data_IF_206625422332
#
_entry.id   IF_206625422332
#
_cell.length_a   1.000
_cell.length_b   1.000
_cell.length_c   1.000
_cell.angle_alpha   90.00
_cell.angle_beta   90.00
_cell.angle_gamma   90.00
#
_symmetry.space_group_name_H-M   'P 1'
#
loop_
_entity.id
_entity.type
_entity.pdbx_description
1 polymer ?
#
# COMPACT_ATOMS: atom_id res chain seq x y z
N UNK A 1 -10.12 23.96 24.32
CA UNK A 1 -9.02 23.60 23.86
C UNK A 1 -9.41 22.21 24.21
N UNK A 2 -10.11 21.00 23.43
CA UNK A 2 -10.38 20.14 24.07
C UNK A 2 -9.09 18.87 24.21
N UNK A 3 -8.84 18.28 25.48
CA UNK A 3 -8.14 17.26 26.08
C UNK A 3 -7.84 16.12 25.04
N UNK A 4 -8.74 16.20 24.08
CA UNK A 4 -8.25 14.22 24.11
C UNK A 4 -7.28 14.59 22.78
N UNK A 5 -6.21 13.71 22.08
CA UNK A 5 -5.13 14.01 21.71
C UNK A 5 -6.23 13.06 20.18
N UNK A 6 -5.70 14.03 19.49
CA UNK A 6 -6.23 14.02 18.03
C UNK A 6 -5.71 12.73 17.51
N UNK A 7 -6.57 11.61 16.76
CA UNK A 7 -6.33 10.41 16.72
C UNK A 7 -5.36 10.53 15.04
N UNK A 8 -4.04 10.18 15.13
CA UNK A 8 -3.35 10.67 13.73
C UNK A 8 -1.91 9.17 13.65
N UNK A 9 -2.09 9.80 12.71
CA UNK A 9 -0.83 8.44 12.41
C UNK A 9 0.51 8.64 13.00
N UNK A 10 1.21 8.00 13.39
CA UNK A 10 2.72 8.46 13.94
C UNK A 10 3.49 8.35 12.96
N UNK A 11 4.50 9.56 13.30
CA UNK A 11 5.49 9.62 12.08
C UNK A 11 6.68 8.05 12.37
N UNK A 12 7.48 8.60 11.35
CA UNK A 12 8.26 6.95 11.68
C UNK A 12 9.44 7.22 12.52
N UNK A 13 9.83 8.62 13.32
CA UNK A 13 10.72 8.97 14.25
C UNK A 13 9.57 8.47 16.06
N UNK A 14 8.17 8.51 15.58
CA UNK A 14 7.57 7.82 16.73
C UNK A 14 7.54 6.79 16.70
N UNK A 15 6.94 5.86 15.72
CA UNK A 15 7.38 4.72 15.69
C UNK A 15 8.58 4.11 15.80
N UNK A 16 9.67 4.73 15.73
CA UNK A 16 11.14 3.79 16.39
C UNK A 16 11.13 4.26 18.01
N UNK A 17 10.80 5.54 18.20
CA UNK A 17 10.63 5.31 19.25
C UNK A 17 10.00 4.91 20.66
N UNK A 18 8.77 4.43 19.99
CA UNK A 18 7.65 3.46 20.66
C UNK A 18 8.61 2.21 20.90
N UNK A 19 9.26 1.87 19.35
CA UNK A 19 9.74 0.25 19.53
C UNK A 19 11.25 0.08 20.45
N UNK A 20 11.41 1.43 20.20
CA UNK A 20 12.67 1.70 21.30
C UNK A 20 12.32 1.26 22.55
N UNK A 21 11.35 2.35 23.27
CA UNK A 21 10.52 2.15 24.25
C UNK A 21 10.27 0.46 24.81
N UNK A 22 9.78 0.16 23.76
CA UNK A 22 9.11 -1.48 23.71
C UNK A 22 10.25 -2.41 23.91
N UNK A 23 11.63 -2.11 23.48
CA UNK A 23 12.70 -2.99 23.25
C UNK A 23 13.57 -2.81 25.27
N UNK A 24 13.40 -1.44 25.80
CA UNK A 24 13.96 -1.00 26.86
C UNK A 24 13.20 -1.72 28.04
N UNK A 25 11.94 -1.69 27.58
CA UNK A 25 11.01 -2.31 29.21
C UNK A 25 10.99 -3.84 29.20
N UNK A 26 11.17 -4.42 27.70
CA UNK A 26 11.59 -5.95 28.04
C UNK A 26 12.62 -6.78 27.36
N UNK A 27 13.86 -6.37 27.77
CA UNK A 27 15.27 -6.13 27.40
C UNK A 27 15.40 -7.71 27.32
N UNK A 28 14.96 -8.75 27.57
CA UNK A 28 15.09 -10.25 27.70
C UNK A 28 14.60 -10.40 26.51
N UNK A 29 13.44 -10.03 25.82
CA UNK A 29 12.54 -10.70 24.77
C UNK A 29 12.68 -9.80 23.50
N UNK A 30 12.69 -8.27 23.44
CA UNK A 30 12.71 -7.20 22.07
C UNK A 30 14.12 -6.94 21.93
N UNK A 31 14.79 -6.89 21.17
CA UNK A 31 15.72 -5.84 20.31
C UNK A 31 15.47 -5.28 19.44
N UNK A 32 16.14 -3.86 19.44
CA UNK A 32 16.14 -3.24 18.00
C UNK A 32 17.61 -3.26 17.61
N UNK A 33 17.35 -3.21 16.19
CA UNK A 33 18.46 -3.17 15.35
C UNK A 33 18.29 -2.39 13.99
N UNK A 34 19.73 -1.36 13.59
CA UNK A 34 19.73 -1.01 12.47
C UNK A 34 20.21 -2.25 11.80
N UNK A 35 19.42 -2.21 10.50
CA UNK A 35 19.84 -3.23 9.54
C UNK A 35 19.98 -2.88 8.18
N UNK A 36 19.67 -1.48 7.73
CA UNK A 36 20.69 -0.89 6.65
C UNK A 36 20.47 0.91 7.03
N UNK A 37 20.28 1.43 5.48
CA UNK A 37 20.06 2.98 5.35
C UNK A 37 19.48 3.31 4.15
N UNK A 38 18.80 3.67 4.15
CA UNK A 38 17.99 4.65 2.36
C UNK A 38 18.93 5.19 2.21
N UNK A 39 18.19 5.54 0.92
CA UNK A 39 19.20 6.42 -0.38
C UNK A 39 19.83 8.17 0.50
N UNK A 40 18.63 8.42 1.08
CA UNK A 40 19.01 9.17 2.33
C UNK A 40 20.00 9.43 3.34
N UNK A 41 20.44 8.21 3.58
CA UNK A 41 20.88 7.97 4.63
C UNK A 41 20.55 7.65 6.00
N UNK A 42 18.77 7.92 5.70
CA UNK A 42 17.89 7.05 7.23
C UNK A 42 18.17 6.07 7.74
N UNK A 43 18.08 5.52 8.89
CA UNK A 43 18.19 4.34 9.48
C UNK A 43 17.18 3.23 9.09
N UNK A 44 16.82 2.28 8.38
CA UNK A 44 15.82 1.20 8.83
C UNK A 44 15.91 0.25 10.02
N UNK A 45 15.00 0.10 10.69
CA UNK A 45 14.75 -0.18 12.03
C UNK A 45 14.15 -1.61 12.09
N UNK A 46 14.84 -2.92 12.73
CA UNK A 46 14.28 -4.17 13.12
C UNK A 46 13.92 -4.06 14.42
N UNK A 47 12.95 -4.43 14.81
CA UNK A 47 12.15 -5.08 16.06
C UNK A 47 12.13 -6.29 16.42
N UNK A 48 12.76 -6.90 16.49
CA UNK A 48 12.58 -8.55 16.89
C UNK A 48 12.14 -8.78 18.23
N UNK A 49 11.37 -9.89 18.58
CA UNK A 49 10.29 -10.34 19.50
C UNK A 49 10.24 -11.35 19.73
N UNK A 50 11.17 -12.24 20.89
CA UNK A 50 11.29 -13.92 20.78
C UNK A 50 12.54 -14.75 20.35
N UNK A 51 12.77 -15.48 20.41
CA UNK A 51 14.08 -16.19 20.05
C UNK A 51 13.50 -17.77 19.61
N UNK A 52 12.65 -17.93 19.06
CA UNK A 52 12.41 -19.23 18.42
C UNK A 52 13.26 -19.02 17.01
N UNK A 53 13.52 -20.29 16.23
CA UNK A 53 13.84 -20.09 14.83
C UNK A 53 12.97 -19.95 13.79
N UNK A 54 11.83 -19.90 14.05
CA UNK A 54 10.46 -20.15 12.81
C UNK A 54 10.72 -18.63 13.07
N UNK A 55 10.46 -17.78 11.83
CA UNK A 55 10.46 -16.23 11.85
C UNK A 55 8.72 -15.72 11.17
N UNK A 56 8.82 -14.88 11.65
CA UNK A 56 7.44 -14.27 10.95
C UNK A 56 7.98 -12.79 10.77
N UNK A 57 8.17 -12.06 9.50
CA UNK A 57 8.88 -10.70 8.92
C UNK A 57 7.48 -9.90 8.45
N UNK A 58 6.88 -8.56 9.64
CA UNK A 58 5.99 -7.77 9.82
C UNK A 58 7.01 -6.65 9.21
N UNK A 59 6.45 -5.81 7.66
CA UNK A 59 7.00 -4.93 6.79
C UNK A 59 5.96 -3.51 7.14
N UNK A 60 6.47 -2.58 7.39
CA UNK A 60 5.45 -1.38 7.48
C UNK A 60 6.91 -0.20 6.66
N UNK A 61 5.18 0.70 5.88
CA UNK A 61 6.02 1.39 4.91
C UNK A 61 6.35 1.55 3.98
N UNK A 62 5.97 0.63 3.30
CA UNK A 62 6.48 0.03 2.03
C UNK A 62 6.22 1.46 0.99
N UNK A 63 4.69 1.95 1.35
CA UNK A 63 4.80 3.06 0.29
C UNK A 63 4.31 4.41 1.55
N UNK A 64 4.96 5.81 1.07
CA UNK A 64 4.63 6.58 1.57
C UNK A 64 3.69 7.25 2.32
N UNK A 65 2.06 7.24 1.26
CA UNK A 65 1.36 7.00 1.18
C UNK A 65 0.25 6.81 2.29
N UNK A 66 0.23 5.27 2.86
CA UNK A 66 0.15 4.17 3.52
C UNK A 66 0.25 4.25 5.13
N UNK A 67 -0.06 5.45 5.48
CA UNK A 67 0.04 5.70 6.96
C UNK A 67 0.06 4.48 8.10
N UNK A 68 -1.05 3.33 8.06
CA UNK A 68 -1.58 2.96 9.11
C UNK A 68 -0.35 2.05 9.46
N UNK A 69 0.56 1.16 8.40
CA UNK A 69 1.31 0.32 8.95
C UNK A 69 2.23 0.29 10.36
N UNK A 70 2.64 1.60 10.51
CA UNK A 70 4.03 1.87 11.25
C UNK A 70 2.84 1.72 12.79
N UNK A 71 1.58 2.36 13.05
CA UNK A 71 0.86 2.10 14.38
C UNK A 71 0.62 0.71 14.29
N UNK A 72 -0.12 -0.25 13.32
CA UNK A 72 -0.03 -1.49 12.81
C UNK A 72 0.80 -2.44 13.60
N UNK A 73 1.74 -2.38 12.94
CA UNK A 73 2.75 -3.30 13.58
C UNK A 73 3.37 -2.95 15.32
N UNK A 74 3.40 -1.98 15.99
CA UNK A 74 3.38 -1.29 17.25
C UNK A 74 2.18 -2.46 18.12
N UNK A 75 1.19 -2.46 17.31
CA UNK A 75 -0.23 -3.18 18.47
C UNK A 75 0.38 -4.77 18.04
N UNK A 76 0.30 -5.19 16.64
CA UNK A 76 0.78 -6.51 16.79
C UNK A 76 2.14 -6.80 17.60
N UNK A 77 3.33 -5.86 17.58
CA UNK A 77 4.30 -6.22 18.84
C UNK A 77 4.20 -6.30 20.07
N UNK A 78 3.28 -5.24 20.59
CA UNK A 78 2.41 -5.34 21.97
C UNK A 78 1.95 -6.57 22.49
N UNK A 79 0.93 -6.70 21.32
CA UNK A 79 0.49 -8.27 21.60
C UNK A 79 1.27 -8.90 21.76
N UNK A 80 2.12 -9.38 20.62
CA UNK A 80 3.34 -10.63 20.56
C UNK A 80 4.33 -11.00 22.33
N UNK A 81 4.32 -9.32 22.53
CA UNK A 81 5.22 -9.41 23.83
C UNK A 81 3.76 -9.90 24.87
N UNK A 82 2.38 -9.83 25.24
CA UNK A 82 1.66 -9.76 25.48
C UNK A 82 1.20 -11.24 25.87
N UNK A 83 0.63 -11.83 25.07
CA UNK A 83 0.26 -12.92 24.56
C UNK A 83 1.38 -13.87 24.46
N UNK A 84 1.64 -14.55 25.18
CA UNK A 84 2.97 -15.60 25.10
C UNK A 84 2.20 -16.70 23.94
N UNK A 85 1.30 -17.47 23.48
CA UNK A 85 0.66 -18.01 22.52
C UNK A 85 1.62 -17.85 20.92
N UNK A 86 1.27 -16.38 20.75
CA UNK A 86 1.75 -16.17 19.50
C UNK A 86 3.45 -16.25 19.41
N UNK A 87 3.96 -15.89 20.58
CA UNK A 87 5.26 -16.26 20.39
C UNK A 87 5.84 -17.81 20.77
N UNK A 88 5.36 -19.01 21.07
CA UNK A 88 5.11 -19.93 21.22
C UNK A 88 5.77 -20.86 20.42
N UNK A 89 7.08 -20.90 20.04
CA UNK A 89 7.55 -21.65 18.73
C UNK A 89 8.03 -20.65 17.55
N UNK A 90 7.54 -19.56 17.62
CA UNK A 90 7.79 -18.13 16.58
C UNK A 90 8.75 -17.10 17.01
N UNK A 91 9.43 -16.55 16.48
CA UNK A 91 9.77 -15.41 16.71
C UNK A 91 9.15 -14.47 15.70
N UNK A 92 8.77 -13.01 16.14
CA UNK A 92 8.32 -11.93 15.34
C UNK A 92 9.51 -11.31 15.19
N UNK A 93 9.38 -9.91 13.81
CA UNK A 93 10.13 -9.25 13.26
C UNK A 93 9.56 -7.88 12.46
N UNK A 94 9.73 -7.38 12.65
CA UNK A 94 9.13 -5.82 12.43
C UNK A 94 9.94 -4.98 11.64
N UNK A 95 9.93 -4.57 10.29
CA UNK A 95 10.97 -3.90 9.76
C UNK A 95 9.71 -2.41 9.89
N UNK A 96 10.25 -1.67 10.38
CA UNK A 96 9.56 -0.48 10.82
C UNK A 96 9.17 0.67 9.76
N UNK A 97 10.20 0.89 9.08
CA UNK A 97 9.84 1.23 7.57
C UNK A 97 10.39 0.73 6.75
N UNK A 98 9.99 0.74 5.27
CA UNK A 98 11.00 0.47 4.65
C UNK A 98 11.27 1.43 3.71
N UNK A 99 10.41 2.45 3.50
CA UNK A 99 11.05 3.67 2.39
C UNK A 99 11.03 4.61 3.58
N UNK A 100 11.79 5.09 4.88
CA UNK A 100 12.05 6.54 5.60
C UNK A 100 12.05 7.40 5.02
N UNK A 101 12.80 7.36 3.49
CA UNK A 101 12.93 8.81 2.78
C UNK A 101 11.62 9.21 1.89
N UNK A 102 10.58 8.36 1.76
CA UNK A 102 9.26 8.54 0.94
C UNK A 102 8.59 9.03 1.97
N UNK A 103 8.22 8.41 3.17
CA UNK A 103 7.86 8.61 4.23
C UNK A 103 8.13 10.05 4.87
N UNK A 104 9.33 10.31 4.71
CA UNK A 104 9.74 11.80 5.26
C UNK A 104 9.00 12.69 3.97
N UNK A 105 8.86 12.53 2.80
CA UNK A 105 7.78 13.53 1.85
C UNK A 105 6.30 13.49 1.93
N UNK A 106 6.08 12.29 2.43
CA UNK A 106 4.39 12.44 2.61
C UNK A 106 3.81 13.11 3.89
N UNK A 107 3.29 14.29 4.07
CA UNK A 107 2.94 15.37 5.07
C UNK A 107 1.47 15.44 5.73
N UNK A 108 0.94 14.32 5.56
CA UNK A 108 -0.72 14.47 5.44
C UNK A 108 -0.85 13.56 7.09
N UNK A 109 -0.56 13.46 8.23
CA UNK A 109 -1.06 12.59 8.96
C UNK A 109 -2.04 12.97 10.12
N UNK A 110 -3.13 13.40 9.48
CA UNK A 110 -4.88 13.51 10.06
C UNK A 110 -5.72 14.64 8.93
N UNK A 111 -5.82 13.65 8.59
CA UNK A 111 -6.08 14.08 6.89
C UNK A 111 -7.90 14.17 7.24
N UNK A 112 -8.61 15.25 7.50
CA UNK A 112 -9.80 15.88 7.33
C UNK A 112 -11.01 15.41 6.06
N UNK A 113 -10.35 15.29 5.24
CA UNK A 113 -10.93 15.14 3.80
C UNK A 113 -9.79 14.22 2.46
N UNK A 114 -10.38 13.84 2.04
CA UNK A 114 -9.69 13.35 0.71
C UNK A 114 -8.62 14.82 0.02
N UNK A 115 -9.09 15.67 -0.05
CA UNK A 115 -8.55 16.77 -0.18
C UNK A 115 -7.36 17.17 0.51
N UNK A 116 -7.40 16.81 1.97
CA UNK A 116 -6.87 17.40 2.58
C UNK A 116 -5.24 16.58 3.05
N UNK A 117 -5.54 14.90 2.48
CA UNK A 117 -4.93 14.27 2.39
C UNK A 117 -4.03 14.15 1.14
N UNK A 118 -4.41 14.64 0.26
CA UNK A 118 -4.38 15.15 -1.17
C UNK A 118 -3.13 16.03 -0.97
N UNK A 119 -3.54 17.16 -0.78
CA UNK A 119 -2.44 18.32 -0.38
C UNK A 119 -1.06 17.70 0.32
N UNK A 120 -0.90 16.88 0.81
CA UNK A 120 0.56 16.30 1.72
C UNK A 120 0.99 15.04 1.17
N UNK A 121 0.06 14.65 -0.48
CA UNK A 121 0.40 13.69 -1.03
C UNK A 121 1.96 13.28 -1.07
N UNK A 122 2.37 11.50 -1.19
CA UNK A 122 3.51 11.73 -1.66
C UNK A 122 3.73 10.41 -2.22
N UNK A 123 3.57 9.52 -3.36
CA UNK A 123 4.13 8.58 -3.40
C UNK A 123 5.61 8.25 -4.49
N UNK A 124 6.22 7.61 -4.32
CA UNK A 124 7.19 7.46 -5.03
C UNK A 124 7.69 6.81 -6.35
N UNK A 125 8.06 7.10 -7.30
CA UNK A 125 8.16 6.39 -8.37
C UNK A 125 8.36 4.09 -8.47
N UNK A 126 7.88 3.57 -9.33
CA UNK A 126 7.75 2.56 -9.28
C UNK A 126 9.54 1.83 -8.39
N UNK A 127 10.53 2.13 -9.36
CA UNK A 127 11.81 1.67 -9.12
C UNK A 127 12.58 2.55 -7.90
N UNK A 128 12.18 3.03 -7.41
CA UNK A 128 12.09 4.05 -6.03
C UNK A 128 11.45 3.58 -5.23
N UNK A 129 10.00 2.36 -5.01
CA UNK A 129 9.73 1.69 -4.08
C UNK A 129 11.05 0.62 -3.79
N UNK A 130 10.45 0.80 -2.39
CA UNK A 130 11.70 -0.81 -1.81
C UNK A 130 11.42 -2.15 -2.13
N UNK A 131 9.68 -2.38 -1.98
CA UNK A 131 9.06 -3.31 -2.76
C UNK A 131 9.32 -3.71 -3.77
N UNK A 132 8.48 -2.88 -4.65
CA UNK A 132 8.31 -2.99 -6.34
C UNK A 132 9.85 -3.16 -6.96
N UNK A 133 11.06 -2.21 -6.70
CA UNK A 133 11.94 -1.90 -7.94
C UNK A 133 12.32 -3.51 -8.10
N UNK A 134 12.83 -4.22 -7.64
CA UNK A 134 12.75 -5.42 -8.53
C UNK A 134 12.39 -6.05 -9.57
N UNK A 135 11.25 -5.81 -9.58
CA UNK A 135 10.34 -6.00 -10.88
C UNK A 135 10.61 -4.90 -12.03
N UNK A 136 11.19 -3.73 -11.76
CA UNK A 136 11.38 -2.76 -13.17
C UNK A 136 12.82 -2.59 -12.73
N UNK A 137 14.09 -2.89 -11.76
CA UNK A 137 15.36 -2.46 -11.87
C UNK A 137 16.14 -3.67 -12.31
N UNK A 138 17.55 -3.99 -12.67
CA UNK A 138 17.89 -4.98 -12.39
C UNK A 138 18.95 -4.98 -11.43
N UNK A 139 19.62 -5.84 -10.64
CA UNK A 139 20.15 -6.27 -9.09
C UNK A 139 20.78 -5.42 -8.92
N UNK A 140 22.21 -4.76 -10.06
CA UNK A 140 23.11 -3.67 -9.65
C UNK A 140 22.68 -2.16 -9.23
N UNK A 141 21.10 -1.89 -9.80
CA UNK A 141 20.71 -0.50 -9.83
C UNK A 141 19.47 -0.73 -8.50
N UNK A 142 19.35 -1.76 -7.62
CA UNK A 142 18.26 -2.22 -6.63
C UNK A 142 18.84 -1.05 -5.57
N UNK A 143 17.61 -0.27 -4.98
CA UNK A 143 18.45 1.07 -3.87
C UNK A 143 18.27 0.15 -3.31
N UNK A 144 19.18 0.66 -2.39
CA UNK A 144 19.66 0.04 -0.26
C UNK A 144 19.05 0.00 0.29
N UNK A 145 17.53 0.48 0.33
CA UNK A 145 16.46 0.12 1.43
C UNK A 145 15.82 -1.37 0.82
N UNK A 146 15.73 -1.50 -0.49
CA UNK A 146 15.20 -3.26 -1.34
C UNK A 146 16.60 -4.21 -0.64
N UNK A 147 17.91 -3.68 -0.57
CA UNK A 147 18.52 -4.66 -0.62
C UNK A 147 18.80 -4.95 1.19
N UNK A 148 18.77 -3.56 2.11
CA UNK A 148 18.52 -4.18 3.16
C UNK A 148 17.46 -5.20 3.92
N UNK A 149 16.10 -5.02 2.76
CA UNK A 149 14.89 -5.30 2.92
C UNK A 149 14.97 -6.84 2.31
N UNK A 150 15.73 -7.21 1.38
CA UNK A 150 16.17 -8.80 1.00
C UNK A 150 17.48 -9.32 1.66
N UNK A 151 17.82 -8.78 2.49
CA UNK A 151 19.13 -9.33 3.11
C UNK A 151 18.19 -9.70 4.54
N UNK A 152 17.62 -8.64 5.22
CA UNK A 152 16.66 -9.34 6.17
C UNK A 152 15.80 -10.72 6.28
N UNK A 153 14.94 -10.68 4.90
CA UNK A 153 14.86 -11.99 4.20
C UNK A 153 15.37 -13.23 4.75
N UNK A 154 17.25 -12.90 3.75
CA UNK A 154 17.63 -13.94 3.89
C UNK A 154 18.42 -14.34 4.66
N UNK A 155 18.37 -13.37 5.80
CA UNK A 155 18.73 -13.65 7.57
C UNK A 155 17.68 -14.65 7.95
N UNK A 156 16.55 -13.89 8.30
CA UNK A 156 15.77 -14.72 8.95
C UNK A 156 14.87 -15.91 8.38
N UNK A 157 15.19 -16.12 7.02
CA UNK A 157 14.31 -17.00 6.27
C UNK A 157 12.63 -17.08 7.32
N UNK A 158 11.88 -16.01 6.79
CA UNK A 158 10.53 -16.22 7.70
C UNK A 158 9.50 -17.43 6.93
N UNK A 159 8.80 -17.76 7.50
CA UNK A 159 7.69 -18.77 6.57
C UNK A 159 6.66 -18.20 6.55
N UNK A 160 6.27 -16.79 6.78
CA UNK A 160 5.52 -15.52 6.67
C UNK A 160 6.02 -14.62 6.59
N UNK A 161 6.31 -13.82 5.59
CA UNK A 161 6.26 -12.51 5.78
C UNK A 161 4.71 -11.25 5.40
N UNK A 162 4.75 -10.46 6.37
CA UNK A 162 3.55 -9.40 6.14
C UNK A 162 3.80 -8.06 5.91
N UNK A 163 3.55 -7.81 4.31
CA UNK A 163 3.69 -6.46 4.52
C UNK A 163 2.49 -5.13 4.55
N UNK A 164 2.46 -4.63 5.27
CA UNK A 164 1.32 -3.52 5.73
C UNK A 164 1.05 -2.36 4.60
N UNK A 165 -0.10 -3.07 3.76
CA UNK A 165 -0.26 -1.35 2.99
C UNK A 165 -1.89 -1.02 3.02
N UNK A 166 -2.16 -0.02 2.59
CA UNK A 166 -3.40 0.83 2.98
C UNK A 166 -3.80 1.63 1.75
N UNK A 167 -5.16 1.51 1.12
CA UNK A 167 -5.32 2.23 0.31
C UNK A 167 -6.35 3.29 0.70
N UNK A 168 -5.83 4.80 0.17
CA UNK A 168 -6.50 5.79 0.28
C UNK A 168 -8.08 5.68 0.46
N UNK A 169 -8.79 5.10 -0.94
CA UNK A 169 -10.47 4.90 -1.09
C UNK A 169 -10.57 3.71 -1.43
N UNK A 170 -11.41 2.74 -0.84
CA UNK A 170 -11.99 1.63 -1.22
C UNK A 170 -12.59 0.45 -0.53
N UNK A 171 -12.08 -0.67 0.17
CA UNK A 171 -12.19 -1.64 0.86
C UNK A 171 -11.38 -2.55 0.92
N UNK A 172 -11.07 -3.36 2.36
CA UNK A 172 -10.07 -4.14 2.75
C UNK A 172 -9.93 -4.95 1.97
N UNK A 173 -8.59 -5.95 1.44
CA UNK A 173 -8.15 -7.12 1.17
C UNK A 173 -6.92 -7.47 0.83
N UNK A 174 -6.89 -8.57 0.60
CA UNK A 174 -5.26 -9.59 0.90
C UNK A 174 -4.86 -10.26 -0.22
N UNK A 175 -3.47 -10.20 -0.70
CA UNK A 175 -3.10 -10.55 -1.76
C UNK A 175 -1.68 -11.49 -1.29
N UNK A 176 -1.70 -12.60 -1.47
CA UNK A 176 -1.40 -14.27 -1.03
C UNK A 176 0.19 -14.13 -2.26
N UNK A 177 0.59 -14.29 -2.47
CA UNK A 177 2.13 -15.05 -3.03
C UNK A 177 1.88 -16.62 -3.16
N UNK A 178 1.17 -16.79 -2.10
CA UNK A 178 0.92 -18.23 -2.01
C UNK A 178 -0.44 -18.68 -0.89
N UNK A 179 -1.30 -19.17 -1.14
CA UNK A 179 -2.21 -19.65 -0.65
C UNK A 179 -2.08 -19.91 1.25
N UNK A 180 -3.37 -19.24 1.79
CA UNK A 180 -3.06 -19.60 3.28
C UNK A 180 -4.51 -20.03 3.71
N UNK A 181 -4.86 -21.46 3.62
CA UNK A 181 -5.61 -21.85 4.33
C UNK A 181 -6.58 -21.27 4.94
N UNK A 182 -8.14 -21.06 5.42
CA UNK A 182 -8.80 -20.65 5.99
C UNK A 182 -8.52 -18.94 6.59
N UNK A 183 -7.30 -18.13 6.06
CA UNK A 183 -7.29 -16.97 5.99
C UNK A 183 -8.71 -15.89 5.87
N UNK A 184 -9.44 -16.45 4.81
CA UNK A 184 -10.28 -16.01 4.39
C UNK A 184 -11.48 -15.54 5.29
N UNK A 185 -11.85 -16.47 6.27
CA UNK A 185 -13.78 -16.62 7.25
C UNK A 185 -12.75 -14.86 8.43
N UNK A 186 -11.59 -15.40 9.35
CA UNK A 186 -11.39 -14.25 10.36
C UNK A 186 -10.62 -12.96 9.63
N UNK A 187 -10.14 -12.85 8.52
CA UNK A 187 -10.14 -11.63 7.79
C UNK A 187 -11.30 -11.20 7.41
N UNK A 188 -12.35 -11.58 6.99
CA UNK A 188 -13.72 -11.30 6.55
C UNK A 188 -14.45 -11.04 7.76
N UNK A 189 -14.41 -11.66 8.72
CA UNK A 189 -15.14 -11.67 10.15
C UNK A 189 -14.92 -10.31 10.36
N UNK A 190 -13.29 -10.18 10.42
CA UNK A 190 -12.92 -8.80 11.24
C UNK A 190 -13.00 -7.42 10.89
N UNK A 191 -13.89 -7.47 9.23
CA UNK A 191 -14.27 -6.79 8.42
C UNK A 191 -15.22 -6.19 8.82
N UNK A 192 -16.18 -7.39 8.64
CA UNK A 192 -17.72 -7.28 9.15
C UNK A 192 -18.21 -6.58 10.52
N UNK A 193 -16.97 -6.75 11.85
CA UNK A 193 -17.00 -6.50 13.04
C UNK A 193 -16.79 -5.05 12.94
N UNK A 194 -15.79 -4.42 12.11
CA UNK A 194 -15.68 -3.41 12.03
C UNK A 194 -16.11 -2.42 11.09
N UNK A 195 -16.85 -3.01 10.63
CA UNK A 195 -17.78 -1.84 9.60
C UNK A 195 -16.79 -1.72 8.12
N UNK A 196 -16.09 -2.64 7.94
CA UNK A 196 -15.05 -2.41 6.67
C UNK A 196 -15.39 -3.49 5.73
N UNK A 197 -15.91 -2.39 4.34
CA UNK A 197 -16.38 -3.45 3.04
C UNK A 197 -15.03 -4.33 3.04
N UNK A 198 -15.14 -5.56 2.17
CA UNK A 198 -14.09 -6.24 1.62
C UNK A 198 -14.44 -5.97 -0.09
N UNK A 199 -13.22 -5.38 -0.47
CA UNK A 199 -12.82 -5.64 -1.80
C UNK A 199 -12.99 -6.76 -2.21
N UNK A 200 -13.63 -7.30 -3.08
CA UNK A 200 -13.97 -8.40 -3.57
C UNK A 200 -13.07 -8.68 -5.16
N UNK A 201 -12.95 -7.29 -5.47
CA UNK A 201 -12.70 -7.24 -7.06
C UNK A 201 -11.69 -6.21 -7.79
N UNK A 202 -10.81 -6.16 -6.15
CA UNK A 202 -9.59 -5.25 -6.43
C UNK A 202 -8.90 -5.72 -7.83
N UNK A 203 -8.36 -4.21 -8.06
CA UNK A 203 -7.84 -4.10 -9.43
C UNK A 203 -6.66 -4.39 -9.66
N UNK A 204 -5.82 -4.12 -8.47
CA UNK A 204 -4.72 -4.60 -8.15
C UNK A 204 -4.37 -6.06 -8.21
N UNK A 205 -5.80 -7.16 -7.94
CA UNK A 205 -5.21 -8.01 -8.27
C UNK A 205 -6.47 -8.64 -9.19
N UNK A 206 -6.74 -8.25 -10.16
CA UNK A 206 -7.28 -8.18 -11.42
C UNK A 206 -6.61 -9.56 -11.85
N UNK A 207 -7.54 -10.76 -12.54
CA UNK A 207 -7.54 -12.00 -13.18
C UNK A 207 -6.75 -12.75 -11.96
N UNK A 208 -6.62 -12.58 -10.12
CA UNK A 208 -5.84 -13.51 -9.61
C UNK A 208 -6.87 -14.19 -8.91
N UNK A 209 -7.01 -15.54 -9.01
CA UNK A 209 -7.59 -16.76 -8.01
C UNK A 209 -7.99 -15.94 -6.76
N UNK A 210 -9.23 -16.30 -6.56
CA UNK A 210 -9.92 -15.85 -4.75
C UNK A 210 -10.12 -16.91 -4.17
N UNK A 211 -9.38 -17.49 -2.85
CA UNK A 211 -9.40 -18.05 -2.26
C UNK A 211 -10.46 -18.12 -1.14
N UNK A 212 -10.85 -16.60 -0.97
CA UNK A 212 -12.47 -16.13 -0.37
C UNK A 212 -12.43 -14.59 -0.81
N UNK A 213 -13.93 -14.16 0.28
CA UNK A 213 -13.96 -12.96 -0.25
C UNK A 213 -12.80 -12.08 0.07
N UNK A 214 -12.16 -11.26 -0.84
CA UNK A 214 -11.54 -10.24 -1.12
C UNK A 214 -9.88 -10.86 -0.41
N UNK A 215 -9.74 -12.25 -0.83
CA UNK A 215 -8.38 -12.59 -0.55
C UNK A 215 -7.79 -13.55 -1.99
N UNK A 216 -6.95 -13.06 -2.22
CA UNK A 216 -6.53 -12.96 -3.86
C UNK A 216 -5.52 -13.66 -3.61
N UNK A 217 -5.09 -14.99 -4.79
CA UNK A 217 -4.00 -16.00 -4.56
C UNK A 217 -2.99 -15.56 -5.89
N UNK A 218 -1.87 -15.25 -5.73
CA UNK A 218 -0.80 -15.39 -7.03
C UNK A 218 -1.14 -16.29 -7.46
N UNK A 219 -1.30 -16.29 -9.23
CA UNK A 219 -1.63 -17.49 -10.57
C UNK A 219 -0.36 -17.74 -10.35
N UNK A 220 -0.20 -19.17 -11.11
CA UNK A 220 0.92 -20.01 -11.09
C UNK A 220 1.58 -19.32 -12.65
N UNK A 221 2.62 -19.10 -12.47
CA UNK A 221 3.51 -18.81 -13.67
C UNK A 221 2.88 -19.47 -14.91
N UNK A 222 3.12 -18.55 -15.60
CA UNK A 222 2.29 -18.57 -17.26
C UNK A 222 1.16 -17.68 -17.33
N UNK A 223 0.40 -17.50 -16.16
CA UNK A 223 -0.96 -17.24 -16.31
C UNK A 223 -0.76 -15.80 -17.02
N UNK A 224 -1.53 -15.44 -17.92
CA UNK A 224 -1.50 -13.92 -18.50
C UNK A 224 -1.58 -13.11 -18.00
N UNK A 225 -1.32 -11.66 -17.56
CA UNK A 225 -1.50 -10.45 -16.54
C UNK A 225 -2.60 -9.81 -17.21
N UNK A 226 -3.48 -9.96 -16.29
CA UNK A 226 -4.92 -8.90 -16.68
C UNK A 226 -4.76 -7.05 -17.35
N UNK A 227 -3.59 -6.79 -16.87
CA UNK A 227 -3.31 -5.50 -17.44
C UNK A 227 -1.86 -5.71 -17.97
N UNK A 228 -1.58 -5.98 -19.12
CA UNK A 228 0.00 -6.52 -19.64
C UNK A 228 0.71 -5.07 -19.93
N UNK A 229 -0.08 -3.82 -19.58
CA UNK A 229 1.09 -2.84 -20.31
C UNK A 229 1.77 -2.36 -18.63
N UNK A 230 1.14 -2.66 -17.67
CA UNK A 230 1.75 -2.25 -16.14
C UNK A 230 2.99 -3.30 -15.71
N UNK A 231 4.04 -2.44 -15.11
CA UNK A 231 4.97 -3.59 -15.02
C UNK A 231 5.19 -3.90 -13.78
N UNK A 232 4.15 -5.44 -14.11
CA UNK A 232 2.68 -5.64 -12.55
C UNK A 232 3.58 -7.16 -12.15
N UNK A 233 4.20 -7.56 -12.48
CA UNK A 233 4.73 -9.06 -12.05
C UNK A 233 5.50 -8.98 -10.85
N UNK A 234 4.69 -9.03 -9.82
CA UNK A 234 4.67 -9.39 -8.19
C UNK A 234 5.70 -10.38 -8.10
N UNK A 235 6.04 -11.83 -8.59
CA UNK A 235 6.74 -12.86 -8.87
C UNK A 235 7.97 -12.09 -9.10
N UNK A 236 8.55 -11.01 -9.36
CA UNK A 236 9.90 -10.67 -9.94
C UNK A 236 10.11 -9.48 -8.74
N UNK A 237 8.73 -9.28 -7.91
CA UNK A 237 9.09 -7.88 -6.54
C UNK A 237 9.96 -8.27 -5.23
N UNK A 238 10.11 -7.92 -4.21
CA UNK A 238 10.40 -8.45 -2.76
C UNK A 238 9.53 -9.48 -2.43
N UNK A 239 8.27 -9.19 -2.39
CA UNK A 239 6.96 -10.21 -2.19
C UNK A 239 7.44 -11.68 -2.08
N UNK A 240 8.14 -11.56 -3.46
CA UNK A 240 8.40 -12.94 -3.93
C UNK A 240 9.68 -13.94 -3.44
N UNK A 241 10.05 -12.62 -2.34
CA UNK A 241 11.71 -13.56 -2.16
C UNK A 241 11.88 -14.62 -1.11
N UNK A 242 10.68 -14.73 -0.10
CA UNK A 242 10.31 -15.88 0.86
C UNK A 242 10.42 -17.10 0.23
N UNK A 243 10.31 -17.11 -1.17
CA UNK A 243 9.81 -18.58 -1.69
C UNK A 243 10.79 -18.89 -1.73
N UNK A 244 12.04 -18.39 -1.74
CA UNK A 244 13.47 -18.98 -2.00
C UNK A 244 13.95 -19.69 -0.78
N UNK A 245 13.18 -19.81 0.30
CA UNK A 245 13.39 -20.78 1.78
C UNK A 245 11.86 -21.16 1.91
N UNK A 246 10.88 -21.69 0.82
CA UNK A 246 10.00 -21.51 1.55
C UNK A 246 9.13 -21.26 2.13
N UNK A 247 8.98 -20.18 2.26
CA UNK A 247 8.17 -19.05 2.72
C UNK A 247 7.17 -18.83 2.31
N UNK A 248 6.12 -17.50 2.42
CA UNK A 248 5.48 -17.22 1.47
C UNK A 248 5.20 -15.51 2.01
N UNK A 249 4.27 -14.89 1.55
CA UNK A 249 4.13 -13.35 1.64
C UNK A 249 2.51 -13.38 1.53
N UNK A 250 1.94 -12.60 2.59
CA UNK A 250 0.57 -11.92 2.52
C UNK A 250 0.70 -10.18 2.65
N UNK A 251 0.20 -9.38 1.55
CA UNK A 251 -0.23 -8.18 1.71
C UNK A 251 -1.21 -7.75 1.98
N UNK A 252 -1.71 -6.44 2.99
CA UNK A 252 -2.59 -6.79 3.83
C UNK A 252 -3.14 -5.76 3.31
N UNK A 253 -4.31 -5.00 2.88
CA UNK A 253 -4.54 -3.72 1.94
C UNK A 253 -5.74 -3.11 3.31
N UNK A 254 -5.60 -2.07 3.54
CA UNK A 254 -6.64 -1.45 4.75
C UNK A 254 -7.07 -0.42 4.20
N UNK A 255 -8.23 0.52 3.82
CA UNK A 255 -8.98 1.69 3.78
C UNK A 255 -8.72 2.71 4.50
N UNK A 256 -8.40 3.80 4.34
CA UNK A 256 -7.95 4.83 5.16
C UNK A 256 -10.07 5.40 5.13
N UNK A 257 -10.45 5.91 3.74
CA UNK A 257 -11.88 5.93 3.70
C UNK A 257 -12.52 4.98 2.82
N UNK A 258 -13.91 4.04 3.59
CA UNK A 258 -14.32 2.97 3.03
C UNK A 258 -15.34 3.51 1.86
N UNK A 259 -15.57 2.69 0.97
CA UNK A 259 -16.65 2.75 0.33
C UNK A 259 -17.58 1.25 -0.03
N UNK A 260 -18.73 1.44 0.06
CA UNK A 260 -19.71 -0.04 -0.33
C UNK A 260 -19.94 -0.23 -1.76
N UNK A 261 -19.06 0.43 -2.83
CA UNK A 261 -19.52 0.55 -4.34
C UNK A 261 -18.32 -0.59 -4.83
N UNK A 262 -17.09 -1.20 -3.75
CA UNK A 262 -16.44 -2.04 -4.26
C UNK A 262 -16.68 -3.18 -3.36
N UNK A 263 -17.80 -3.73 -3.09
CA UNK A 263 -17.77 -4.82 -2.41
C UNK A 263 -19.11 -5.78 -2.93
N UNK A 264 -19.50 -5.06 -4.14
CA UNK A 264 -21.11 -5.49 -4.43
C UNK A 264 -20.61 -6.42 -5.31
N UNK A 265 -21.18 -7.85 -5.51
CA UNK A 265 -20.88 -9.19 -6.16
C UNK A 265 -21.97 -9.27 -7.18
N UNK A 266 -22.79 -8.47 -7.61
CA UNK A 266 -23.44 -8.42 -8.52
C UNK A 266 -23.18 -8.58 -9.57
N UNK A 267 -23.35 -9.18 -10.93
CA UNK A 267 -23.27 -8.80 -12.09
C UNK A 267 -23.53 -7.15 -12.79
N UNK A 268 -21.90 -6.53 -13.10
CA UNK A 268 -22.19 -5.92 -13.57
C UNK A 268 -22.90 -5.78 -15.58
N UNK A 269 -24.06 -4.69 -15.73
CA UNK A 269 -24.34 -5.09 -17.04
C UNK A 269 -23.94 -4.63 -18.13
N UNK A 270 -23.34 -4.07 -17.87
CA UNK A 270 -22.09 -3.74 -19.40
C UNK A 270 -20.69 -3.92 -19.01
N UNK A 271 -19.91 -4.81 -18.56
CA UNK A 271 -18.75 -3.85 -17.49
C UNK A 271 -17.75 -3.91 -19.05
N UNK A 272 -17.53 -4.27 -19.82
CA UNK A 272 -16.70 -3.99 -21.12
C UNK A 272 -16.58 -2.16 -21.54
N UNK A 273 -18.26 -2.28 -21.36
CA UNK A 273 -18.72 -0.72 -22.05
C UNK A 273 -17.94 0.63 -20.86
N UNK A 274 -18.32 -0.20 -19.56
CA UNK A 274 -17.97 0.70 -18.25
C UNK A 274 -16.44 0.98 -18.32
N UNK A 275 -15.53 -0.02 -18.34
CA UNK A 275 -14.34 0.13 -18.50
C UNK A 275 -13.42 0.72 -19.73
N UNK A 276 -14.10 0.74 -21.04
CA UNK A 276 -14.14 1.99 -21.93
C UNK A 276 -14.14 3.25 -21.60
N UNK A 277 -15.41 3.32 -20.81
CA UNK A 277 -15.38 4.74 -20.23
C UNK A 277 -14.75 5.36 -19.10
N UNK A 278 -13.92 4.47 -18.42
CA UNK A 278 -13.12 4.53 -17.65
C UNK A 278 -12.03 5.21 -18.35
N UNK A 279 -11.85 4.12 -19.28
CA UNK A 279 -10.36 4.07 -19.70
C UNK A 279 -10.14 5.73 -20.60
N UNK A 280 -11.33 6.25 -21.22
CA UNK A 280 -11.54 7.48 -21.84
C UNK A 280 -11.47 8.73 -20.90
N UNK A 281 -12.05 8.81 -19.85
CA UNK A 281 -11.89 9.56 -18.57
C UNK A 281 -10.23 9.35 -17.71
N UNK A 282 -9.55 8.26 -17.80
CA UNK A 282 -8.39 8.04 -17.12
C UNK A 282 -7.45 9.07 -18.00
N UNK A 283 -7.71 8.48 -19.24
CA UNK A 283 -6.97 10.00 -20.00
C UNK A 283 -7.27 11.16 -20.44
N UNK A 284 -8.77 11.36 -20.78
CA UNK A 284 -8.77 12.81 -20.16
C UNK A 284 -8.58 13.62 -18.87
N UNK A 285 -8.27 13.11 -17.80
CA UNK A 285 -7.26 13.44 -16.34
C UNK A 285 -6.55 13.78 -16.51
N UNK A 286 -5.37 12.83 -17.02
CA UNK A 286 -4.21 12.71 -17.29
C UNK A 286 -3.39 13.93 -18.23
N UNK A 287 -4.57 13.81 -19.30
CA UNK A 287 -3.95 15.06 -20.42
C UNK A 287 -4.48 16.63 -19.59
N UNK A 288 -4.85 16.92 -18.19
CA UNK A 288 -5.44 18.01 -18.12
C UNK A 288 -4.12 17.98 -17.09
N UNK A 289 -3.72 17.14 -16.23
CA UNK A 289 -2.13 17.27 -15.40
C UNK A 289 -1.09 17.64 -16.63
N UNK A 290 -1.09 16.76 -17.53
CA UNK A 290 0.11 16.91 -18.41
C UNK A 290 0.20 18.09 -18.82
N UNK A 291 -0.84 19.00 -19.40
CA UNK A 291 -0.63 19.93 -20.09
C UNK A 291 -0.42 21.34 -18.63
N UNK A 292 -0.66 21.12 -17.99
CA UNK A 292 -0.20 21.90 -16.76
C UNK A 292 1.26 21.84 -16.36
N UNK A 293 1.93 20.31 -16.87
CA UNK A 293 3.05 19.87 -16.42
C UNK A 293 4.08 20.94 -17.57
N UNK A 294 3.91 20.57 -18.78
CA UNK A 294 4.45 21.08 -20.06
C UNK A 294 4.56 22.18 -19.70
N UNK A 295 3.40 23.19 -19.74
CA UNK A 295 3.34 24.54 -19.44
C UNK A 295 4.13 25.18 -18.10
N UNK A 296 4.41 24.50 -17.33
CA UNK A 296 5.21 24.85 -16.14
C UNK A 296 6.86 24.43 -16.38
N UNK A 297 7.07 23.29 -17.00
CA UNK A 297 8.56 22.84 -17.20
C UNK A 297 9.37 23.86 -17.39
N UNK A 298 9.34 25.15 -18.07
CA UNK A 298 10.17 25.58 -18.65
C UNK A 298 10.81 26.53 -17.27
N UNK A 299 9.80 26.64 -16.41
CA UNK A 299 9.74 27.55 -15.31
C UNK A 299 10.16 27.10 -14.08
N UNK A 300 10.22 25.46 -14.25
CA UNK A 300 10.68 24.44 -12.77
C UNK A 300 12.32 24.55 -12.52
N UNK A 301 12.79 24.84 -11.58
CA UNK A 301 14.52 25.28 -11.35
C UNK A 301 15.53 23.49 -11.30
N UNK A 302 14.16 22.42 -10.63
CA UNK A 302 14.52 21.39 -10.33
C UNK A 302 13.45 20.10 -11.04
N UNK A 303 14.18 19.61 -12.32
CA UNK A 303 13.55 18.78 -12.96
C UNK A 303 13.74 17.19 -12.66
N UNK A 304 14.55 16.78 -11.74
CA UNK A 304 15.14 15.83 -10.95
C UNK A 304 14.29 15.50 -9.92
N UNK A 305 13.54 16.47 -9.15
CA UNK A 305 13.02 16.59 -7.73
C UNK A 305 11.74 15.33 -7.83
N UNK A 306 12.33 14.55 -6.45
CA UNK A 306 11.26 13.32 -6.16
C UNK A 306 9.84 13.12 -6.35
N UNK A 307 9.18 14.46 -6.28
CA UNK A 307 8.08 14.87 -5.88
C UNK A 307 7.36 15.10 -7.74
N UNK A 308 8.14 15.54 -8.51
CA UNK A 308 8.06 15.72 -10.10
C UNK A 308 8.26 14.45 -10.66
N UNK A 309 9.59 13.69 -9.90
CA UNK A 309 9.60 12.11 -10.87
C UNK A 309 8.61 11.30 -11.12
N UNK A 310 7.73 11.32 -9.53
CA UNK A 310 6.59 10.09 -9.16
C UNK A 310 5.48 11.20 -10.28
N UNK A 311 5.25 12.12 -9.85
CA UNK A 311 3.90 12.40 -11.19
C UNK A 311 4.28 12.15 -12.35
N UNK A 312 5.27 12.71 -13.02
CA UNK A 312 5.89 11.97 -14.32
C UNK A 312 5.45 10.31 -14.29
N UNK A 313 5.90 9.77 -14.02
CA UNK A 313 5.73 8.05 -13.51
C UNK A 313 4.18 7.87 -13.87
N UNK A 314 3.86 8.25 -12.45
CA UNK A 314 2.36 8.17 -12.85
C UNK A 314 1.27 8.46 -13.54
N UNK A 315 1.70 9.42 -15.00
CA UNK A 315 1.58 9.64 -16.25
C UNK A 315 1.57 9.05 -16.95
N UNK A 316 3.05 8.31 -17.05
CA UNK A 316 3.43 7.65 -17.99
C UNK A 316 2.75 6.44 -18.34
N UNK A 317 2.35 6.01 -16.86
CA UNK A 317 1.49 4.85 -16.56
C UNK A 317 0.13 4.81 -17.58
N UNK A 318 -0.56 5.67 -17.48
CA UNK A 318 -2.01 6.11 -17.86
C UNK A 318 -2.00 5.50 -19.46
N UNK A 319 -1.11 5.44 -20.47
CA UNK A 319 -2.04 5.55 -22.14
C UNK A 319 -2.05 4.15 -21.96
N UNK A 320 -1.14 2.90 -21.56
CA UNK A 320 -0.65 1.50 -21.23
C UNK A 320 -2.39 1.18 -20.48
N UNK A 321 -2.40 1.89 -19.22
CA UNK A 321 -3.68 1.04 -18.52
C UNK A 321 -4.85 1.52 -19.33
N UNK A 322 -4.74 2.55 -20.18
CA UNK A 322 -6.40 2.74 -20.52
C UNK A 322 -6.10 1.93 -22.07
N UNK A 323 -5.26 1.92 -22.56
CA UNK A 323 -5.73 0.69 -23.53
C UNK A 323 -5.49 -1.02 -23.35
N UNK A 324 -5.32 -1.38 -21.92
CA UNK A 324 -6.05 -2.09 -21.38
C UNK A 324 -7.60 -2.32 -21.10
N UNK A 325 -7.45 -1.57 -20.46
CA UNK A 325 -9.63 -1.50 -20.32
C UNK A 325 -10.15 -1.49 -21.33
N UNK A 326 -9.35 -0.35 -22.51
CA UNK A 326 -10.08 -0.54 -23.91
C UNK A 326 -10.50 -1.76 -24.56
N UNK A 327 -9.22 -2.53 -24.59
CA UNK A 327 -8.75 -3.12 -25.65
C UNK A 327 -8.86 -4.69 -24.96
N UNK A 328 -8.59 -4.96 -24.14
CA UNK A 328 -8.52 -6.18 -23.53
C UNK A 328 -9.98 -6.96 -22.46
N UNK A 329 -10.60 -7.88 -22.53
CA UNK A 329 -11.69 -8.35 -21.47
C UNK A 329 -11.69 -8.31 -20.38
N UNK A 330 -12.50 -7.81 -19.69
CA UNK A 330 -12.70 -7.30 -18.35
C UNK A 330 -12.16 -8.60 -18.02
N UNK A 331 -11.22 -8.39 -16.50
CA UNK A 331 -10.91 -9.13 -16.04
C UNK A 331 -12.03 -10.04 -14.78
N UNK A 332 -12.59 -9.33 -14.39
CA UNK A 332 -14.28 -9.68 -13.64
C UNK A 332 -15.38 -9.03 -13.46
N UNK A 333 -16.85 -9.66 -14.01
CA UNK A 333 -18.04 -8.98 -14.32
C UNK A 333 -18.54 -8.24 -13.52
N UNK A 334 -18.44 -8.88 -12.06
CA UNK A 334 -18.74 -8.00 -11.07
C UNK A 334 -18.84 -6.14 -10.79
N UNK A 335 -19.69 -5.54 -10.35
CA UNK A 335 -20.11 -4.10 -9.77
C UNK A 335 -18.75 -4.10 -9.36
N UNK A 336 -18.15 -4.82 -8.21
CA UNK A 336 -17.27 -4.23 -7.02
C UNK A 336 -16.01 -4.31 -8.59
N UNK A 337 -15.46 -5.03 -9.11
CA UNK A 337 -14.76 -4.76 -9.76
C UNK A 337 -14.75 -3.65 -10.85
N UNK A 338 -15.79 -3.42 -11.60
CA UNK A 338 -15.90 -1.73 -12.03
C UNK A 338 -16.08 -0.86 -11.04
N UNK A 339 -16.24 -1.07 -9.60
CA UNK A 339 -16.05 0.05 -8.75
C UNK A 339 -14.88 0.39 -8.26
N UNK A 340 -13.75 -0.90 -8.12
CA UNK A 340 -12.45 -0.31 -8.15
C UNK A 340 -11.33 -0.15 -9.53
N UNK A 341 -12.17 -0.56 -10.37
CA UNK A 341 -11.34 0.08 -11.36
C UNK A 341 -11.78 1.51 -11.79
N UNK A 342 -12.98 2.23 -11.40
CA UNK A 342 -13.56 3.90 -10.96
C UNK A 342 -13.04 4.47 -10.30
N UNK A 343 -12.35 3.69 -9.04
CA UNK A 343 -11.73 4.41 -7.95
C UNK A 343 -10.39 4.68 -8.49
N UNK A 344 -9.72 3.50 -9.34
CA UNK A 344 -8.15 3.32 -9.85
C UNK A 344 -7.91 4.53 -10.91
N UNK A 345 -9.10 4.87 -11.25
CA UNK A 345 -9.07 5.36 -12.53
C UNK A 345 -8.82 7.18 -12.07
N UNK A 346 -9.78 7.12 -11.08
CA UNK A 346 -10.05 8.65 -10.01
C UNK A 346 -8.50 8.84 -9.59
N UNK A 347 -7.83 7.95 -8.79
CA UNK A 347 -6.46 8.16 -8.02
C UNK A 347 -5.39 8.29 -8.63
N UNK A 348 -5.27 7.83 -9.62
CA UNK A 348 -3.83 7.75 -10.69
C UNK A 348 -3.45 8.99 -10.81
N UNK A 349 -4.74 10.40 -11.94
CA UNK A 349 -4.34 11.48 -12.10
C UNK A 349 -4.21 12.26 -11.08
N UNK A 350 -5.06 11.82 -10.27
CA UNK A 350 -5.41 12.83 -9.17
C UNK A 350 -3.90 12.90 -7.88
N UNK A 351 -3.38 11.57 -8.02
CA UNK A 351 -2.21 11.47 -7.03
C UNK A 351 -0.88 12.18 -7.90
N UNK A 352 -1.01 11.89 -9.31
CA UNK A 352 -0.26 12.49 -9.99
C UNK A 352 -0.19 14.50 -10.05
N UNK A 353 -1.36 14.79 -10.28
CA UNK A 353 -1.86 16.22 -9.77
C UNK A 353 -1.36 17.07 -8.43
N UNK A 354 -1.58 16.23 -7.09
CA UNK A 354 -1.21 16.39 -6.32
C UNK A 354 0.42 16.53 -5.90
N UNK A 355 0.94 15.58 -6.52
CA UNK A 355 2.61 15.88 -6.09
C UNK A 355 3.40 16.89 -7.35
N UNK A 356 2.53 17.76 -8.49
CA UNK A 356 2.90 18.58 -9.17
C UNK A 356 2.39 19.69 -8.15
N UNK A 357 1.13 19.96 -7.79
CA UNK A 357 0.93 20.92 -7.33
C UNK A 357 1.73 21.31 -6.11
N UNK A 358 2.43 20.24 -5.43
CA UNK A 358 3.29 20.57 -4.26
C UNK A 358 4.71 21.26 -4.69
N UNK A 359 4.92 20.44 -5.94
CA UNK A 359 6.47 21.41 -6.75
C UNK A 359 6.10 22.58 -7.37
N UNK A 360 4.82 22.87 -8.03
CA UNK A 360 4.07 24.27 -7.74
C UNK A 360 4.46 25.40 -7.23
N UNK A 361 3.51 24.63 -5.69
CA UNK A 361 3.40 26.03 -4.62
C UNK A 361 4.89 26.05 -4.24
N UNK A 362 5.71 25.23 -3.99
CA UNK A 362 7.44 25.02 -3.45
C UNK A 362 8.07 26.38 -4.47
N UNK A 363 7.94 26.32 -5.75
CA UNK A 363 8.52 27.03 -6.73
C UNK A 363 7.76 28.77 -6.90
N UNK A 364 6.41 28.79 -6.12
CA UNK A 364 5.72 30.26 -6.19
C UNK A 364 5.06 30.33 -7.97
N UNK A 365 5.01 29.16 -8.62
CA UNK A 365 4.46 29.08 -10.03
C UNK A 365 3.39 29.57 -10.42
N UNK A 366 3.03 30.10 -11.00
CA UNK A 366 1.92 30.84 -11.54
C UNK A 366 0.53 30.03 -12.05
N UNK A 367 1.20 28.21 -12.03
CA UNK A 367 -0.03 27.45 -12.57
C UNK A 367 -0.29 26.88 -11.54
N UNK A 368 -0.37 27.05 -9.81
CA UNK A 368 -0.57 26.16 -8.65
C UNK A 368 -2.05 26.88 -8.33
N UNK A 369 -2.58 27.67 -8.59
CA UNK A 369 -3.84 27.91 -8.28
C UNK A 369 -5.00 27.24 -9.15
N UNK A 370 -4.40 26.97 -10.55
CA UNK A 370 -5.48 26.25 -11.62
C UNK A 370 -5.00 24.84 -11.28
N UNK A 371 -3.91 23.86 -10.70
CA UNK A 371 -4.17 23.12 -10.92
C UNK A 371 -4.71 22.73 -8.84
N UNK A 372 -4.61 23.10 -8.20
CA UNK A 372 -4.91 23.22 -6.65
C UNK A 372 -6.79 22.82 -6.93
N UNK A 373 -7.07 23.75 -7.82
CA UNK A 373 -8.71 23.71 -8.06
C UNK A 373 -9.29 22.35 -8.52
N UNK A 374 -8.33 22.00 -9.45
CA UNK A 374 -8.78 20.72 -9.85
C UNK A 374 -8.38 19.58 -9.14
N UNK A 375 -7.48 20.09 -8.10
CA UNK A 375 -7.05 18.95 -7.26
C UNK A 375 -8.66 18.54 -5.91
N UNK A 376 -8.84 19.87 -5.41
CA UNK A 376 -10.19 20.53 -5.19
C UNK A 376 -11.26 19.45 -5.34
N UNK A 377 -11.49 19.71 -6.36
CA UNK A 377 -13.11 19.34 -7.92
C UNK A 377 -12.70 18.39 -7.77
N UNK A 378 -11.77 17.36 -8.34
CA UNK A 378 -11.59 16.28 -8.31
C UNK A 378 -11.35 15.10 -6.81
N UNK A 379 -11.09 15.22 -5.71
CA UNK A 379 -11.11 14.91 -4.19
C UNK A 379 -12.41 14.99 -3.91
N UNK A 380 -13.31 16.21 -4.20
CA UNK A 380 -14.63 16.18 -3.58
C UNK A 380 -15.66 15.01 -4.70
N UNK A 381 -15.10 15.19 -5.70
CA UNK A 381 -16.09 14.51 -6.79
C UNK A 381 -15.95 12.85 -6.72
N UNK A 382 -14.28 12.62 -6.20
CA UNK A 382 -14.16 11.01 -5.59
C UNK A 382 -14.80 10.97 -4.54
N UNK A 383 -14.75 11.60 -3.43
CA UNK A 383 -15.47 11.07 -2.24
C UNK A 383 -17.09 11.47 -2.35
N UNK A 384 -17.51 11.72 -3.13
CA UNK A 384 -19.04 11.30 -3.51
C UNK A 384 -19.29 10.87 -4.14
N UNK A 385 -19.06 10.17 -5.10
CA UNK A 385 -18.95 9.38 -6.26
C UNK A 385 -18.83 7.86 -5.40
N UNK A 386 -18.05 7.60 -4.43
CA UNK A 386 -18.14 6.67 -3.57
C UNK A 386 -18.87 6.54 -2.42
N UNK A 387 -19.31 8.01 -1.96
CA UNK A 387 -19.77 8.04 -0.45
C UNK A 387 -18.64 7.86 0.72
N UNK A 388 -17.45 8.65 0.10
CA UNK A 388 -16.17 8.34 0.63
C UNK A 388 -16.88 8.40 2.70
N UNK A 389 -16.17 7.10 3.35
CA UNK A 389 -16.88 7.31 4.55
C UNK A 389 -15.26 6.78 5.31
N UNK A 390 -14.93 7.80 6.45
CA UNK A 390 -13.53 7.76 7.17
C UNK A 390 -13.68 6.52 7.72
N UNK A 391 -12.83 5.55 8.14
CA UNK A 391 -12.43 4.50 8.70
C UNK A 391 -12.00 4.49 9.83
N UNK A 392 -12.33 4.79 11.33
CA UNK A 392 -11.72 4.95 12.23
C UNK A 392 -10.31 4.54 12.60
N UNK A 393 -9.30 5.22 12.86
CA UNK A 393 -7.78 4.76 12.96
C UNK A 393 -7.57 3.63 13.43
N UNK A 394 -8.60 3.35 14.70
CA UNK A 394 -8.52 2.26 15.66
C UNK A 394 -8.93 1.04 14.90
N UNK A 395 -9.89 1.57 13.85
CA UNK A 395 -10.76 0.32 13.10
C UNK A 395 -9.90 -0.61 12.26
N UNK A 396 -8.70 0.52 11.66
CA UNK A 396 -7.84 0.41 10.22
C UNK A 396 -6.94 -0.12 11.49
N UNK A 397 -6.18 -0.03 12.06
CA UNK A 397 -5.25 -0.82 13.05
C UNK A 397 -5.68 -2.07 13.57
N UNK A 398 -6.71 -1.88 14.16
CA UNK A 398 -6.97 -3.28 14.49
C UNK A 398 -7.76 -3.98 13.51
N UNK A 399 -7.87 -3.75 13.04
CA UNK A 399 -8.10 -4.75 11.54
C UNK A 399 -7.28 -5.29 10.65
N UNK A 400 -6.45 -4.91 10.00
CA UNK A 400 -5.06 -5.15 9.60
C UNK A 400 -3.95 -5.70 10.94
N UNK A 401 -4.19 -5.89 12.03
CA UNK A 401 -3.53 -6.45 12.95
C UNK A 401 -3.98 -7.57 13.25
N UNK A 402 -5.62 -7.53 13.34
CA UNK A 402 -6.36 -9.10 13.32
C UNK A 402 -5.61 -9.89 12.56
N UNK A 403 -5.72 -9.49 11.32
CA UNK A 403 -5.39 -10.21 9.87
C UNK A 403 -3.47 -10.76 9.51
N UNK A 404 -2.98 -9.98 10.69
CA UNK A 404 -1.60 -10.65 10.24
C UNK A 404 -1.14 -11.44 11.32
N UNK A 405 -2.19 -11.28 12.50
CA UNK A 405 -2.09 -12.40 13.48
C UNK A 405 -2.55 -13.96 13.26
N UNK A 406 -3.87 -13.80 12.10
CA UNK A 406 -4.27 -14.93 12.21
C UNK A 406 -3.29 -15.14 10.34
N UNK A 407 -3.04 -14.57 9.64
CA UNK A 407 -1.98 -15.10 8.48
C UNK A 407 -1.09 -15.82 8.96
N UNK A 408 -0.48 -15.35 10.12
CA UNK A 408 1.14 -16.02 11.04
C UNK A 408 -0.10 -17.46 11.37
N UNK A 409 -0.73 -17.59 12.05
CA UNK A 409 -1.08 -18.87 13.02
C UNK A 409 -1.49 -19.76 11.82
N UNK A 410 -2.72 -19.49 10.79
CA UNK A 410 -2.40 -20.34 9.45
C UNK A 410 -1.39 -20.39 8.38
N UNK A 411 -0.60 -19.95 8.24
CA UNK A 411 0.56 -20.37 8.01
C UNK A 411 1.63 -21.13 8.55
N UNK A 412 1.55 -20.85 10.00
CA UNK A 412 2.67 -22.11 10.77
C UNK A 412 1.98 -23.51 10.72
N UNK A 413 1.24 -23.21 10.39
CA UNK A 413 0.10 -25.09 10.16
C UNK A 413 0.97 -25.76 9.28
N UNK A 414 0.94 -24.94 8.10
CA UNK A 414 1.58 -25.39 6.72
C UNK A 414 3.05 -25.61 6.70
N UNK A 415 3.78 -24.66 7.76
CA UNK A 415 5.30 -25.25 7.68
C UNK A 415 5.57 -26.28 8.67
N UNK A 416 4.51 -26.48 9.09
CA UNK A 416 4.71 -27.93 10.36
C UNK A 416 5.95 -28.85 10.60
#
# INVERSE_FOLDING_TARGET
>A
MSLLPELRYPTVPEVVASARALAARRPALCTLREVGRSRAGRPLHLLSVGHARRAVLVVAGAHSNEPTGGATLLDVAERVVSERELRLGTSWHFLLCADPDGASLHITPAPRSLFDYHLGFFRPAGHEQPEWSPAVLPPDRLPPETRALTGVIDELRPYLQVTLHGTDLGGSWVQLTKDIPGLAEPFAKSAAELNIPVETGASDAAGWPASGPGVHVMPAPGAGAAYPSMPDDARNSTWYHAHRYGGLTAIVEVPMWASDLVDDPAPHPAPAVALRRLAGRLLQDARQVERVLVDATPRLPDLDGPLLRASRWGLELVPGLAADWAHTPPADNTRAYVGSVDAFARRLPLRAASMLLRVLLENDDRAAPRLERLVATWSEAFADRFRARWVPLEHQIEHQSRTVVAAALHARVRAA
#
